data_IF_293978888026
#
_entry.id   IF_293978888026
#
_cell.length_a   1.000
_cell.length_b   1.000
_cell.length_c   1.000
_cell.angle_alpha   90.00
_cell.angle_beta   90.00
_cell.angle_gamma   90.00
#
_symmetry.space_group_name_H-M   'P 1'
#
loop_
_entity.id
_entity.type
_entity.pdbx_description
1 polymer ?
#
# COMPACT_ATOMS: atom_id res chain seq x y z
N UNK A 1 3.46 30.27 -28.12
CA UNK A 1 3.56 29.01 -26.91
C UNK A 1 3.59 27.50 -27.68
N UNK A 2 4.67 26.77 -27.90
CA UNK A 2 4.40 25.37 -27.98
C UNK A 2 2.97 24.97 -27.63
N UNK A 3 2.70 24.15 -28.10
CA UNK A 3 1.79 23.51 -28.22
C UNK A 3 1.66 22.14 -27.00
N UNK A 4 1.42 22.70 -25.80
CA UNK A 4 1.34 21.32 -25.01
C UNK A 4 1.41 20.14 -25.07
N UNK A 5 0.63 19.73 -26.07
CA UNK A 5 0.67 18.36 -26.40
C UNK A 5 1.51 17.71 -27.64
N UNK A 6 2.44 18.43 -28.45
CA UNK A 6 4.07 18.17 -29.11
C UNK A 6 4.91 18.30 -28.18
N UNK A 7 4.67 18.76 -26.76
CA UNK A 7 6.02 18.84 -26.12
C UNK A 7 6.25 17.45 -25.25
N UNK A 8 4.72 16.95 -25.14
CA UNK A 8 4.96 15.45 -24.56
C UNK A 8 5.26 14.39 -25.46
N UNK A 9 4.95 14.88 -26.57
CA UNK A 9 5.52 13.68 -27.64
C UNK A 9 6.77 13.25 -28.24
N UNK A 10 7.15 14.85 -28.08
CA UNK A 10 8.69 15.39 -28.28
C UNK A 10 9.92 14.94 -27.43
N UNK A 11 9.29 15.21 -26.24
CA UNK A 11 10.21 15.12 -24.83
C UNK A 11 10.90 13.83 -24.86
N UNK A 12 12.81 13.61 -24.74
CA UNK A 12 13.30 12.25 -24.91
C UNK A 12 12.80 11.47 -23.27
N UNK A 13 12.39 12.13 -22.37
CA UNK A 13 11.82 11.94 -21.28
C UNK A 13 10.70 11.60 -20.49
N UNK A 14 9.26 11.28 -22.15
CA UNK A 14 8.20 11.20 -22.32
C UNK A 14 7.27 10.34 -21.46
N UNK A 15 6.55 10.37 -20.37
CA UNK A 15 6.16 9.40 -20.35
C UNK A 15 4.68 10.12 -20.13
N UNK A 16 3.74 9.24 -20.87
CA UNK A 16 2.22 9.39 -21.59
C UNK A 16 1.41 9.75 -20.38
N UNK A 17 0.97 10.97 -20.31
CA UNK A 17 -0.07 12.03 -19.81
C UNK A 17 -0.82 11.29 -18.74
N UNK A 18 -1.27 10.51 -19.72
CA UNK A 18 -3.02 9.35 -18.70
C UNK A 18 -2.05 9.29 -17.77
N UNK A 19 -1.01 8.28 -17.74
CA UNK A 19 -0.27 7.80 -16.58
C UNK A 19 -0.31 8.89 -15.35
N UNK A 20 0.30 9.97 -15.61
CA UNK A 20 0.22 11.13 -14.50
C UNK A 20 -1.19 11.49 -13.70
N UNK A 21 -2.05 11.64 -15.13
CA UNK A 21 -3.46 12.22 -14.96
C UNK A 21 -4.29 11.19 -14.42
N UNK A 22 -4.29 9.49 -14.42
CA UNK A 22 -5.09 8.47 -13.51
C UNK A 22 -5.35 8.77 -11.83
N UNK A 23 -4.47 9.29 -11.62
CA UNK A 23 -4.40 9.48 -10.08
C UNK A 23 -4.77 11.28 -9.75
N UNK A 24 -5.22 12.06 -10.78
CA UNK A 24 -5.87 13.39 -10.33
C UNK A 24 -7.56 13.19 -10.52
N UNK A 25 -7.96 14.04 -9.56
CA UNK A 25 -9.43 14.01 -9.73
C UNK A 25 -9.49 15.10 -10.93
N UNK A 26 -10.26 15.03 -11.84
CA UNK A 26 -10.91 16.54 -12.72
C UNK A 26 -11.52 17.23 -12.79
N UNK A 27 -11.37 18.16 -11.41
CA UNK A 27 -11.23 19.53 -10.72
C UNK A 27 -9.85 19.97 -11.10
N UNK A 28 -8.55 18.74 -10.36
CA UNK A 28 -7.15 18.89 -10.27
C UNK A 28 -6.33 18.95 -11.61
N UNK A 29 -6.70 18.00 -12.35
CA UNK A 29 -6.47 18.29 -13.95
C UNK A 29 -6.94 19.51 -14.62
N UNK A 30 -8.07 19.56 -14.54
CA UNK A 30 -8.48 21.27 -15.14
C UNK A 30 -7.83 21.90 -14.47
N UNK A 31 -6.91 22.58 -13.32
CA UNK A 31 -6.38 23.68 -12.57
C UNK A 31 -4.50 23.49 -13.00
N UNK A 32 -4.26 22.05 -12.86
CA UNK A 32 -3.03 21.84 -13.89
C UNK A 32 -2.91 22.68 -15.96
N UNK A 33 -3.96 22.13 -16.16
CA UNK A 33 -3.89 22.81 -17.69
C UNK A 33 -4.50 23.95 -17.60
N UNK A 34 -5.15 24.89 -16.58
CA UNK A 34 -5.00 26.31 -16.85
C UNK A 34 -4.17 27.13 -16.40
N UNK A 35 -3.13 26.21 -15.11
CA UNK A 35 -1.78 26.78 -14.81
C UNK A 35 -0.93 27.01 -16.08
N UNK A 36 -0.85 26.03 -17.07
CA UNK A 36 0.39 25.82 -18.17
C UNK A 36 -0.29 27.02 -19.47
N UNK A 37 -1.59 27.26 -19.32
CA UNK A 37 -1.80 28.72 -20.23
C UNK A 37 -1.85 29.91 -19.78
N UNK A 38 -1.44 29.93 -18.00
CA UNK A 38 -1.14 31.46 -17.42
C UNK A 38 0.11 31.39 -17.34
N UNK A 39 1.13 31.91 -18.01
CA UNK A 39 2.87 32.17 -17.40
C UNK A 39 2.88 32.75 -15.88
N UNK A 40 1.58 33.61 -15.64
CA UNK A 40 2.00 34.68 -14.33
C UNK A 40 2.10 33.41 -13.06
N UNK A 41 0.46 32.78 -13.94
CA UNK A 41 -0.27 31.79 -12.01
C UNK A 41 0.74 30.92 -12.29
N UNK A 42 1.16 29.97 -13.33
CA UNK A 42 2.29 29.19 -13.24
C UNK A 42 3.78 29.21 -12.49
N UNK A 43 4.70 30.66 -12.69
CA UNK A 43 5.74 31.07 -11.97
C UNK A 43 5.27 31.45 -10.42
N UNK A 44 4.47 31.91 -10.35
CA UNK A 44 3.54 31.65 -9.06
C UNK A 44 3.51 30.13 -8.02
N UNK A 45 2.92 29.00 -8.48
CA UNK A 45 2.92 28.07 -8.70
C UNK A 45 4.35 27.04 -8.22
N UNK A 46 5.23 27.07 -8.99
CA UNK A 46 6.50 27.14 -8.91
C UNK A 46 7.20 27.52 -7.96
N UNK A 47 7.37 28.76 -7.51
CA UNK A 47 7.93 29.65 -6.31
C UNK A 47 7.27 28.67 -5.54
N UNK A 48 5.81 28.45 -5.02
CA UNK A 48 4.91 27.77 -4.08
C UNK A 48 5.90 26.37 -3.96
N UNK A 49 6.22 25.88 -4.33
CA UNK A 49 6.39 24.61 -4.89
C UNK A 49 8.01 24.21 -4.73
N UNK A 50 8.91 24.96 -5.11
CA UNK A 50 10.19 24.84 -5.36
C UNK A 50 10.53 26.47 -3.94
N UNK A 51 9.79 26.47 -2.87
CA UNK A 51 9.73 27.16 -1.88
C UNK A 51 11.31 26.83 -1.10
N UNK A 52 11.53 25.62 -1.30
CA UNK A 52 13.11 25.05 -0.09
C UNK A 52 13.88 25.03 -1.53
N UNK A 53 15.38 25.74 -0.80
CA UNK A 53 16.41 25.63 -1.73
C UNK A 53 17.03 24.17 -2.21
N UNK A 54 16.70 23.41 -1.43
CA UNK A 54 17.64 21.90 -1.68
C UNK A 54 16.84 21.15 -3.01
N UNK A 55 14.90 21.36 -2.75
CA UNK A 55 14.04 21.06 -3.74
C UNK A 55 14.81 21.71 -5.47
N UNK A 56 14.50 22.93 -5.43
CA UNK A 56 14.73 23.73 -6.54
C UNK A 56 16.35 23.06 -7.15
N UNK A 57 17.26 22.73 -6.00
CA UNK A 57 18.66 22.35 -6.43
C UNK A 57 18.55 21.08 -7.18
N UNK A 58 17.93 20.21 -6.65
CA UNK A 58 17.71 18.93 -7.36
C UNK A 58 16.84 18.73 -8.67
N UNK A 59 15.86 20.00 -9.10
CA UNK A 59 15.13 20.12 -10.27
C UNK A 59 16.36 20.65 -11.14
N UNK A 60 17.31 21.59 -10.46
CA UNK A 60 17.88 22.14 -11.99
C UNK A 60 19.09 21.19 -12.16
N UNK A 61 19.68 20.32 -10.69
CA UNK A 61 20.32 19.27 -11.49
C UNK A 61 20.02 18.44 -12.70
N UNK A 62 18.71 17.63 -12.31
CA UNK A 62 17.80 17.08 -13.13
C UNK A 62 17.74 17.34 -14.60
N UNK A 63 17.38 18.77 -14.95
CA UNK A 63 17.24 19.62 -16.17
C UNK A 63 18.13 20.26 -16.74
N UNK A 64 19.68 19.69 -16.27
CA UNK A 64 20.84 20.93 -16.66
C UNK A 64 20.37 22.00 -16.44
N UNK A 65 20.33 22.90 -15.81
CA UNK A 65 19.86 23.78 -15.34
C UNK A 65 20.75 24.67 -14.27
N UNK A 66 21.08 25.67 -14.60
CA UNK A 66 22.28 26.86 -14.09
C UNK A 66 21.74 26.90 -12.31
N UNK A 67 22.09 26.39 -11.17
CA UNK A 67 21.53 27.03 -10.25
C UNK A 67 22.50 27.86 -9.52
N UNK A 68 22.95 29.06 -10.17
CA UNK A 68 23.83 29.99 -9.78
C UNK A 68 22.51 31.04 -9.77
N UNK A 69 22.77 31.80 -8.54
CA UNK A 69 21.85 33.14 -8.52
C UNK A 69 20.94 32.82 -7.18
N UNK A 70 20.19 34.06 -6.93
CA UNK A 70 18.81 33.85 -6.13
C UNK A 70 18.39 32.75 -6.32
N UNK A 71 16.95 32.08 -5.46
CA UNK A 71 15.70 31.64 -5.73
C UNK A 71 15.51 32.03 -6.43
N UNK A 72 14.62 33.13 -6.69
CA UNK A 72 13.39 33.81 -7.49
C UNK A 72 14.09 33.59 -9.41
N UNK A 73 15.58 33.83 -9.61
CA UNK A 73 16.48 33.54 -10.76
C UNK A 73 16.19 32.06 -11.01
N UNK A 74 16.17 31.07 -9.87
CA UNK A 74 16.28 29.83 -10.59
C UNK A 74 14.89 29.16 -10.98
N UNK A 75 13.74 29.89 -10.13
CA UNK A 75 12.73 29.66 -10.25
C UNK A 75 12.17 30.01 -11.70
N UNK A 76 12.61 31.55 -11.84
CA UNK A 76 12.45 31.86 -13.45
C UNK A 76 12.99 30.93 -14.63
N UNK A 77 14.10 30.44 -14.51
CA UNK A 77 14.96 29.56 -15.51
C UNK A 77 13.81 28.31 -15.77
N UNK A 78 13.59 27.66 -14.35
CA UNK A 78 12.30 26.29 -13.91
C UNK A 78 11.13 26.90 -14.93
N UNK A 79 10.82 27.95 -14.63
CA UNK A 79 9.74 28.12 -15.22
C UNK A 79 9.43 28.01 -16.80
N UNK A 80 10.89 28.24 -17.68
CA UNK A 80 10.97 28.36 -18.67
C UNK A 80 11.32 27.06 -19.67
N UNK A 81 11.40 25.86 -18.61
CA UNK A 81 11.71 24.77 -18.99
C UNK A 81 10.69 23.81 -19.32
N UNK A 82 10.69 22.86 -20.06
CA UNK A 82 9.66 22.18 -20.49
C UNK A 82 8.81 21.25 -19.45
N UNK A 83 9.82 20.87 -18.76
CA UNK A 83 9.58 19.53 -17.70
C UNK A 83 8.84 20.25 -16.22
N UNK A 84 8.36 21.23 -16.48
CA UNK A 84 7.78 21.99 -15.52
C UNK A 84 6.27 21.48 -14.72
N UNK A 85 5.51 20.81 -16.37
CA UNK A 85 4.45 20.49 -16.34
C UNK A 85 4.63 19.38 -15.27
N UNK A 86 5.39 18.58 -15.34
CA UNK A 86 5.54 16.97 -14.55
C UNK A 86 5.71 17.51 -13.02
N UNK A 87 6.71 18.55 -12.78
CA UNK A 87 6.44 19.18 -10.99
C UNK A 87 5.42 19.26 -10.78
N UNK A 88 4.79 19.84 -11.34
CA UNK A 88 3.09 20.62 -11.20
C UNK A 88 2.43 19.24 -10.95
N UNK A 89 1.93 18.21 -11.92
CA UNK A 89 1.55 17.13 -11.94
C UNK A 89 2.00 16.30 -10.67
N UNK A 90 3.29 16.20 -10.62
CA UNK A 90 3.97 15.07 -9.34
C UNK A 90 3.71 15.83 -7.79
N UNK A 91 3.90 16.98 -8.01
CA UNK A 91 3.43 17.96 -6.68
C UNK A 91 1.85 17.37 -6.02
N UNK A 92 0.87 17.50 -7.40
CA UNK A 92 -0.57 17.22 -6.94
C UNK A 92 -0.25 15.64 -6.64
N UNK A 93 0.52 14.69 -7.16
CA UNK A 93 0.69 13.46 -7.36
C UNK A 93 1.09 12.75 -5.72
N UNK A 94 1.83 13.79 -5.35
CA UNK A 94 2.80 13.05 -4.32
C UNK A 94 1.73 13.30 -2.86
N UNK A 95 0.60 13.71 -2.68
CA UNK A 95 -0.13 14.39 -1.88
C UNK A 95 0.26 13.43 -0.65
N UNK A 96 -0.27 13.68 0.91
CA UNK A 96 0.43 13.01 1.96
C UNK A 96 0.22 11.59 2.60
N UNK A 97 -0.52 11.40 1.61
CA UNK A 97 -0.90 9.88 1.34
C UNK A 97 0.14 8.84 0.64
N UNK A 98 1.02 9.42 0.24
CA UNK A 98 2.22 8.58 -0.58
C UNK A 98 3.07 8.65 0.15
N UNK A 99 3.21 9.37 1.15
CA UNK A 99 4.91 9.49 1.85
C UNK A 99 5.23 8.08 1.72
N UNK A 100 4.82 6.96 2.05
CA UNK A 100 6.06 6.14 2.58
C UNK A 100 5.80 5.66 1.52
N UNK A 101 5.00 5.03 0.44
CA UNK A 101 5.34 4.93 -1.19
C UNK A 101 6.34 5.37 -1.62
N UNK A 102 6.77 6.54 -1.61
CA UNK A 102 7.80 7.47 -1.58
C UNK A 102 8.95 7.08 -1.81
N UNK A 103 8.83 7.29 -0.05
CA UNK A 103 10.08 6.17 0.54
C UNK A 103 10.68 4.95 0.58
N UNK A 104 9.60 4.09 0.17
CA UNK A 104 10.24 2.76 -0.41
C UNK A 104 10.51 2.61 -1.45
N UNK A 105 10.35 3.28 -2.25
CA UNK A 105 10.97 3.58 -3.76
C UNK A 105 12.11 4.46 -3.85
N UNK A 106 12.32 5.26 -3.13
CA UNK A 106 13.95 6.08 -2.86
C UNK A 106 14.54 4.88 -2.23
N UNK A 107 14.08 4.22 -1.50
CA UNK A 107 15.35 3.41 -1.07
C UNK A 107 15.63 2.15 -1.62
N UNK A 108 14.76 1.97 -2.41
CA UNK A 108 14.62 0.44 -2.81
C UNK A 108 15.54 0.56 -4.79
N UNK A 109 15.16 1.96 -5.38
CA UNK A 109 15.73 2.07 -6.48
C UNK A 109 17.25 3.31 -6.50
N UNK A 110 17.31 4.06 -5.93
CA UNK A 110 17.98 4.99 -5.93
C UNK A 110 18.92 4.19 -5.21
N UNK A 111 20.54 5.03 -5.93
CA UNK A 111 22.35 5.14 -4.68
C UNK A 111 21.73 5.73 -3.94
N UNK A 112 22.94 5.31 -3.07
CA UNK A 112 23.23 6.24 -1.73
C UNK A 112 23.26 7.93 -2.27
N UNK A 113 24.00 8.11 -2.91
CA UNK A 113 24.35 9.59 -4.34
C UNK A 113 23.26 10.32 -3.95
N UNK A 114 21.96 9.31 -4.67
CA UNK A 114 20.63 9.79 -5.56
C UNK A 114 20.11 10.13 -4.51
N UNK A 115 19.94 9.56 -3.13
CA UNK A 115 19.21 9.02 -2.16
C UNK A 115 19.70 10.36 -1.76
N UNK A 116 20.93 11.07 -1.25
CA UNK A 116 21.64 12.55 -0.61
C UNK A 116 20.89 13.63 -1.26
N UNK A 117 20.78 13.26 -2.07
CA UNK A 117 20.49 14.48 -3.51
C UNK A 117 18.76 14.94 -3.21
N UNK A 118 17.73 13.67 -2.94
CA UNK A 118 16.76 14.46 -2.09
C UNK A 118 15.72 14.12 -0.82
N UNK A 119 16.92 13.71 -0.27
CA UNK A 119 16.60 13.12 1.80
C UNK A 119 17.07 13.78 2.44
N UNK A 120 16.38 14.65 3.04
CA UNK A 120 17.04 15.29 4.41
C UNK A 120 18.26 14.48 5.19
N UNK A 121 19.47 15.44 5.79
CA UNK A 121 19.97 14.50 6.63
C UNK A 121 19.65 14.04 7.94
N UNK A 122 20.36 13.53 8.75
CA UNK A 122 19.86 12.92 10.03
C UNK A 122 21.31 13.42 10.73
N UNK A 123 20.97 13.94 12.34
CA UNK A 123 21.77 14.38 13.33
C UNK A 123 22.87 13.91 12.99
N UNK A 124 22.99 12.89 12.57
CA UNK A 124 24.28 12.08 12.53
C UNK A 124 24.78 11.79 11.07
N UNK A 125 24.57 12.72 10.50
CA UNK A 125 24.89 12.66 8.73
C UNK A 125 24.56 11.51 8.16
N UNK A 126 23.77 10.79 8.78
CA UNK A 126 23.13 9.73 7.39
C UNK A 126 22.32 10.17 6.87
N UNK A 127 21.47 9.21 5.78
CA UNK A 127 20.66 9.37 5.09
C UNK A 127 18.83 9.53 5.93
N UNK A 128 18.40 10.40 5.83
CA UNK A 128 17.09 10.60 6.08
C UNK A 128 15.51 10.43 5.39
N UNK A 129 14.73 10.64 6.17
CA UNK A 129 13.33 11.11 5.39
C UNK A 129 13.27 11.61 3.74
N UNK A 130 13.15 11.26 2.79
CA UNK A 130 13.00 12.28 1.80
C UNK A 130 11.62 13.14 1.43
N UNK A 131 12.24 14.04 0.94
CA UNK A 131 11.99 15.69 0.78
C UNK A 131 11.06 14.57 -0.55
N UNK A 132 9.38 14.91 -0.65
CA UNK A 132 8.39 14.30 -1.02
C UNK A 132 8.30 14.63 -2.64
N UNK A 133 8.63 16.33 -2.77
CA UNK A 133 8.82 16.50 -4.19
C UNK A 133 9.81 16.30 -5.04
N UNK A 134 11.30 16.32 -4.16
CA UNK A 134 12.61 16.34 -4.39
C UNK A 134 12.69 14.75 -4.71
N UNK A 135 12.19 14.06 -4.31
CA UNK A 135 12.32 12.35 -4.58
C UNK A 135 11.42 12.13 -5.76
N UNK A 136 10.05 12.66 -6.12
CA UNK A 136 9.71 12.39 -7.49
C UNK A 136 10.47 12.92 -8.43
N UNK A 137 10.91 14.20 -8.34
CA UNK A 137 11.69 14.31 -9.43
C UNK A 137 12.74 13.71 -9.55
N UNK A 138 13.61 13.26 -8.45
CA UNK A 138 14.55 12.27 -8.66
C UNK A 138 14.16 10.98 -9.54
N UNK A 139 13.58 10.30 -8.94
CA UNK A 139 12.88 9.07 -9.03
C UNK A 139 12.53 9.49 -10.64
N UNK A 140 12.19 9.99 -11.29
CA UNK A 140 11.40 10.41 -12.55
C UNK A 140 12.63 10.55 -13.21
N UNK A 141 13.52 11.51 -13.01
CA UNK A 141 15.05 11.62 -13.79
C UNK A 141 15.76 10.30 -14.05
N UNK A 142 15.50 9.57 -12.88
CA UNK A 142 16.50 8.34 -12.72
C UNK A 142 16.05 7.37 -14.25
N UNK A 143 14.57 7.36 -13.66
CA UNK A 143 13.97 6.28 -14.63
C UNK A 143 12.18 7.03 -14.46
N UNK A 144 11.68 7.14 -15.57
CA UNK A 144 10.21 7.48 -15.34
C UNK A 144 9.26 6.34 -14.81
N UNK A 145 9.72 5.24 -15.20
CA UNK A 145 8.90 3.66 -14.87
C UNK A 145 9.01 3.73 -12.87
N UNK A 146 10.16 4.23 -12.48
CA UNK A 146 9.81 4.39 -10.81
C UNK A 146 8.87 5.16 -9.96
N UNK A 147 8.03 6.13 -10.81
CA UNK A 147 6.87 6.42 -10.60
C UNK A 147 5.70 5.46 -10.87
N UNK A 148 5.83 4.87 -11.67
CA UNK A 148 4.68 3.36 -11.75
C UNK A 148 4.99 2.53 -10.14
N UNK A 149 6.03 2.10 -9.74
CA UNK A 149 6.06 1.59 -8.55
C UNK A 149 5.84 2.57 -7.37
N UNK A 150 6.36 4.04 -7.53
CA UNK A 150 5.05 4.78 -6.20
C UNK A 150 3.83 4.65 -6.26
N UNK A 151 3.48 4.49 -7.43
CA UNK A 151 1.57 4.33 -7.97
C UNK A 151 1.41 2.76 -7.09
N UNK A 152 1.85 2.06 -7.46
CA UNK A 152 1.73 0.57 -7.22
C UNK A 152 1.67 0.26 -5.65
N UNK A 153 2.83 0.81 -5.06
CA UNK A 153 3.17 0.95 -3.44
C UNK A 153 2.20 1.89 -2.93
N UNK A 154 1.57 2.20 -3.27
CA UNK A 154 0.94 3.66 -2.79
C UNK A 154 -0.75 2.56 -2.47
N UNK A 155 -0.92 1.99 -4.03
CA UNK A 155 -2.30 1.29 -3.78
C UNK A 155 -2.12 0.15 -3.16
N UNK A 156 -0.83 -0.67 -2.61
CA UNK A 156 -0.65 -1.59 -2.20
C UNK A 156 -0.54 -1.40 -0.33
N UNK A 157 0.43 0.05 -0.34
CA UNK A 157 0.10 0.48 1.48
C UNK A 157 -1.49 0.93 2.04
N UNK A 158 -2.09 1.33 0.79
CA UNK A 158 -3.56 2.14 1.32
C UNK A 158 -4.87 0.83 0.75
N UNK A 159 -4.23 -0.23 0.77
CA UNK A 159 -5.36 -1.41 0.32
C UNK A 159 -5.23 -2.67 1.42
N UNK A 160 -6.05 -3.63 1.36
CA UNK A 160 -5.69 -4.31 2.02
C UNK A 160 -5.71 -5.58 1.25
N UNK A 161 -4.86 -6.75 2.01
CA UNK A 161 -4.47 -7.92 0.82
C UNK A 161 -5.13 -9.05 1.50
N UNK A 162 -5.38 -10.43 0.36
CA UNK A 162 -5.89 -11.26 0.79
C UNK A 162 -4.90 -12.05 0.69
N UNK A 163 -4.93 -12.64 1.87
CA UNK A 163 -2.67 -13.97 2.24
C UNK A 163 -3.72 -15.42 1.92
N UNK A 164 -2.96 -15.56 1.13
CA UNK A 164 -3.48 -17.33 0.81
C UNK A 164 -1.98 -18.06 0.98
N UNK A 165 -1.83 -19.26 0.79
CA UNK A 165 -0.22 -20.26 1.00
C UNK A 165 -1.12 -21.34 -0.58
N UNK A 166 -0.15 -21.73 -0.50
CA UNK A 166 0.01 -23.18 -1.28
C UNK A 166 -1.21 -24.23 -0.43
N UNK A 167 -1.86 -25.07 -1.64
CA UNK A 167 -2.40 -25.95 -1.19
C UNK A 167 -1.07 -27.38 -0.53
N UNK A 168 -1.47 -27.98 0.34
CA UNK A 168 -0.88 -28.89 1.20
C UNK A 168 -0.53 -29.98 0.14
N UNK A 169 -0.83 -30.02 -0.64
CA UNK A 169 -0.32 -31.24 -2.12
C UNK A 169 0.82 -30.55 -2.89
N UNK A 170 1.39 -29.30 -2.00
CA UNK A 170 2.30 -28.89 -2.81
C UNK A 170 3.58 -28.86 -1.45
N UNK A 171 3.13 -29.59 -0.37
CA UNK A 171 4.46 -29.63 0.78
C UNK A 171 5.95 -30.19 -0.15
N UNK A 172 6.73 -29.43 0.08
CA UNK A 172 8.18 -29.85 -0.30
C UNK A 172 8.34 -29.21 -1.69
N UNK A 173 7.66 -28.69 -2.57
CA UNK A 173 8.15 -28.20 -3.77
C UNK A 173 9.14 -27.17 -3.36
N UNK A 174 10.16 -27.36 -4.25
CA UNK A 174 11.61 -26.21 -4.04
C UNK A 174 11.39 -25.49 -5.69
N UNK A 175 11.24 -24.30 -5.37
CA UNK A 175 11.49 -23.74 -6.67
C UNK A 175 12.79 -23.55 -7.75
N UNK A 176 12.71 -24.31 -8.64
CA UNK A 176 13.81 -24.63 -9.86
C UNK A 176 14.80 -23.44 -9.82
N UNK A 177 14.11 -21.79 -10.05
CA UNK A 177 15.41 -21.08 -9.82
C UNK A 177 14.37 -19.42 -8.97
N UNK A 178 15.23 -18.33 -8.54
CA UNK A 178 14.84 -17.62 -7.76
C UNK A 178 13.46 -17.06 -8.91
N UNK A 179 12.23 -16.53 -7.87
CA UNK A 179 11.45 -15.56 -8.11
C UNK A 179 11.83 -14.42 -9.37
N UNK A 180 12.93 -13.41 -9.10
CA UNK A 180 13.30 -12.73 -10.15
C UNK A 180 13.74 -13.26 -11.33
N UNK A 181 14.71 -14.41 -11.74
CA UNK A 181 14.83 -14.95 -12.55
C UNK A 181 13.84 -15.45 -13.39
N UNK A 182 12.72 -15.74 -12.78
CA UNK A 182 11.71 -16.53 -13.30
C UNK A 182 10.56 -15.34 -13.99
N UNK A 183 10.71 -14.41 -13.22
CA UNK A 183 9.71 -13.23 -13.96
C UNK A 183 10.56 -12.85 -14.72
N UNK A 184 11.54 -12.41 -15.21
CA UNK A 184 12.55 -11.47 -15.63
C UNK A 184 13.10 -12.64 -17.30
N UNK A 185 13.40 -13.61 -16.77
CA UNK A 185 14.27 -14.09 -18.30
C UNK A 185 13.13 -15.52 -18.54
N UNK A 186 12.20 -15.49 -17.69
CA UNK A 186 11.06 -17.18 -18.04
C UNK A 186 10.58 -17.01 -18.96
N UNK A 187 10.42 -17.84 -20.40
CA UNK A 187 9.17 -17.47 -21.50
C UNK A 187 7.85 -18.09 -20.67
N UNK A 188 8.07 -19.29 -19.58
CA UNK A 188 6.65 -19.58 -18.77
C UNK A 188 5.86 -18.83 -17.82
N UNK A 189 6.72 -17.30 -17.17
CA UNK A 189 5.87 -16.21 -16.91
C UNK A 189 5.00 -15.30 -18.20
N UNK A 190 5.54 -15.13 -19.06
CA UNK A 190 4.97 -14.73 -20.28
C UNK A 190 3.44 -15.56 -20.28
N UNK A 191 4.28 -16.56 -20.79
CA UNK A 191 2.78 -17.88 -20.96
C UNK A 191 1.47 -17.51 -19.25
N UNK A 192 2.37 -17.44 -18.14
CA UNK A 192 1.49 -17.44 -17.01
C UNK A 192 0.02 -16.41 -17.27
N UNK A 193 0.89 -14.78 -17.61
CA UNK A 193 -0.10 -13.88 -17.92
C UNK A 193 -0.82 -14.42 -18.86
N UNK A 194 -0.72 -14.33 -19.93
CA UNK A 194 -1.30 -14.77 -21.28
C UNK A 194 -2.55 -15.81 -20.37
N UNK A 195 -2.75 -16.77 -19.49
CA UNK A 195 -3.16 -17.50 -19.07
C UNK A 195 -4.18 -16.82 -18.43
N UNK A 196 -3.92 -16.01 -17.38
CA UNK A 196 -4.24 -15.16 -16.23
C UNK A 196 -5.01 -13.71 -16.85
N UNK A 197 -4.79 -13.61 -18.64
CA UNK A 197 -4.95 -12.73 -19.16
C UNK A 197 -4.84 -11.28 -18.41
N UNK A 198 -3.69 -11.20 -17.95
CA UNK A 198 -2.91 -9.85 -17.52
C UNK A 198 -1.94 -9.21 -18.25
N UNK A 199 -1.68 -8.06 -17.99
CA UNK A 199 -0.34 -7.58 -18.76
C UNK A 199 0.75 -7.28 -17.44
N UNK A 200 1.88 -7.33 -17.67
CA UNK A 200 3.24 -7.70 -16.36
C UNK A 200 3.35 -6.02 -16.53
N UNK A 201 2.80 -5.28 -15.57
CA UNK A 201 3.32 -3.52 -15.54
C UNK A 201 4.71 -3.26 -14.44
N UNK A 202 5.47 -4.46 -14.03
CA UNK A 202 6.86 -4.24 -13.05
C UNK A 202 6.80 -5.42 -12.28
N UNK A 203 8.10 -4.83 -11.73
CA UNK A 203 8.53 -5.77 -10.51
C UNK A 203 9.25 -4.85 -9.84
N UNK A 204 8.68 -5.00 -8.33
CA UNK A 204 9.91 -3.83 -7.05
C UNK A 204 10.31 -5.13 -6.12
N UNK A 205 11.34 -4.86 -6.07
CA UNK A 205 11.93 -5.11 -4.81
C UNK A 205 11.89 -4.50 -3.25
N UNK A 206 11.93 -5.65 -2.62
CA UNK A 206 11.47 -5.30 -1.21
C UNK A 206 12.98 -5.88 0.02
N UNK A 207 12.95 -5.64 0.84
CA UNK A 207 14.56 -5.08 2.22
C UNK A 207 14.32 -6.77 1.96
N UNK A 208 13.31 -7.35 2.14
CA UNK A 208 13.80 -9.02 2.60
C UNK A 208 14.12 -10.09 1.78
N UNK A 209 14.44 -9.75 -0.07
CA UNK A 209 14.57 -10.41 -1.05
C UNK A 209 13.26 -11.02 -1.62
N UNK A 210 12.11 -10.02 -1.37
CA UNK A 210 11.03 -10.16 -1.43
C UNK A 210 10.54 -9.56 -2.56
N UNK A 211 9.63 -9.98 -3.46
CA UNK A 211 9.68 -9.13 -4.66
C UNK A 211 7.96 -8.64 -5.02
N UNK A 212 7.23 -7.54 -4.93
CA UNK A 212 6.14 -7.41 -5.49
C UNK A 212 6.07 -7.47 -6.85
N UNK A 213 5.00 -8.07 -7.11
CA UNK A 213 4.71 -7.95 -8.60
C UNK A 213 3.80 -7.37 -9.09
N UNK A 214 3.45 -6.40 -10.13
CA UNK A 214 2.50 -5.98 -10.85
C UNK A 214 2.05 -6.32 -12.31
N UNK A 215 0.61 -6.05 -11.97
CA UNK A 215 -0.14 -6.35 -13.14
C UNK A 215 -1.31 -6.03 -13.38
N UNK A 216 -1.78 -5.66 -14.67
CA UNK A 216 -2.91 -4.82 -14.85
C UNK A 216 -4.09 -5.63 -15.72
N UNK A 217 -5.29 -5.69 -15.30
CA UNK A 217 -6.42 -6.59 -16.17
C UNK A 217 -8.00 -5.44 -16.24
N UNK A 218 -8.36 -6.28 -17.80
CA UNK A 218 -9.62 -5.56 -17.42
C UNK A 218 -10.27 -6.17 -16.50
N UNK A 219 -10.86 -5.28 -15.90
CA UNK A 219 -11.41 -5.34 -14.53
C UNK A 219 -13.89 -5.64 -14.90
N UNK A 220 -14.10 -4.73 -15.82
CA UNK A 220 -15.21 -4.29 -15.77
C UNK A 220 -15.72 -3.56 -16.81
N UNK A 221 -16.44 -3.89 -17.83
CA UNK A 221 -16.85 -2.97 -18.55
C UNK A 221 -17.65 -1.67 -18.71
N UNK A 222 -17.54 -0.20 -18.54
CA UNK A 222 -18.59 0.86 -18.53
C UNK A 222 -18.36 1.47 -19.33
N UNK A 223 -18.81 2.50 -18.91
CA UNK A 223 -19.47 3.97 -20.00
C UNK A 223 -18.14 5.16 -18.98
N UNK A 224 -17.87 5.31 -20.63
CA UNK A 224 -17.29 6.91 -19.97
C UNK A 224 -17.57 8.10 -20.85
N UNK A 225 -18.09 9.24 -20.49
CA UNK A 225 -18.70 9.94 -21.21
C UNK A 225 -17.21 11.35 -21.11
N UNK A 226 -16.59 11.16 -22.56
CA UNK A 226 -15.94 11.65 -23.07
C UNK A 226 -16.09 12.47 -24.16
N UNK A 227 -15.84 14.11 -23.98
CA UNK A 227 -15.97 15.25 -24.96
C UNK A 227 -17.90 15.38 -25.45
N UNK A 228 -18.91 14.91 -24.10
CA UNK A 228 -20.19 14.85 -24.65
C UNK A 228 -20.57 12.97 -25.27
N UNK A 229 -19.69 12.76 -25.53
CA UNK A 229 -19.88 11.23 -25.95
C UNK A 229 -19.77 10.00 -25.28
N UNK A 230 -20.59 9.02 -25.27
CA UNK A 230 -20.63 8.06 -24.41
C UNK A 230 -19.93 6.99 -24.95
N UNK A 231 -18.79 6.38 -24.65
CA UNK A 231 -17.44 5.46 -24.95
C UNK A 231 -17.41 4.36 -23.93
N UNK A 232 -18.19 3.35 -24.84
CA UNK A 232 -18.16 2.05 -24.18
C UNK A 232 -16.61 1.29 -23.95
N UNK A 233 -15.86 0.60 -22.82
CA UNK A 233 -14.87 0.56 -22.62
C UNK A 233 -14.49 -0.19 -21.26
N UNK A 234 -13.56 -1.29 -21.34
CA UNK A 234 -12.84 -1.74 -19.93
C UNK A 234 -12.09 -0.60 -19.34
N UNK A 235 -12.77 -1.02 -17.54
CA UNK A 235 -11.88 -0.34 -16.82
C UNK A 235 -10.74 -1.23 -16.28
N UNK A 236 -9.73 -0.85 -16.25
CA UNK A 236 -8.20 -1.24 -16.27
C UNK A 236 -8.33 -1.56 -14.49
N UNK A 237 -7.90 -2.81 -13.74
CA UNK A 237 -7.36 -3.12 -12.66
C UNK A 237 -5.72 -3.05 -12.63
N UNK A 238 -5.51 -2.44 -11.25
CA UNK A 238 -4.05 -3.16 -11.19
C UNK A 238 -4.20 -3.51 -10.22
N UNK A 239 -3.61 -5.12 -10.20
CA UNK A 239 -3.08 -6.60 -8.99
C UNK A 239 -2.30 -6.25 -8.39
N UNK A 240 -1.42 -6.40 -7.44
CA UNK A 240 -0.50 -6.00 -6.44
C UNK A 240 -0.49 -7.69 -6.05
N UNK A 241 0.54 -8.41 -6.14
CA UNK A 241 1.09 -9.77 -5.95
C UNK A 241 2.32 -9.69 -5.36
N UNK A 242 2.61 -9.84 -3.80
CA UNK A 242 3.42 -10.01 -2.55
C UNK A 242 4.03 -11.30 -2.69
N UNK A 243 4.83 -12.18 -3.48
CA UNK A 243 4.92 -13.67 -3.42
C UNK A 243 6.02 -13.62 -2.11
N UNK A 244 5.61 -14.31 -1.04
CA UNK A 244 6.44 -14.77 0.34
C UNK A 244 6.90 -16.27 0.40
N UNK A 245 7.97 -16.85 1.05
CA UNK A 245 8.91 -18.01 1.33
C UNK A 245 9.12 -18.60 0.14
N UNK A 246 9.61 -18.18 -0.52
CA UNK A 246 9.82 -18.78 -2.47
C UNK A 246 8.58 -19.15 -3.30
N UNK A 247 7.17 -18.06 -2.81
CA UNK A 247 6.28 -18.55 -3.49
C UNK A 247 5.39 -19.21 -3.27
N UNK A 248 5.84 -19.56 -1.46
CA UNK A 248 4.87 -21.14 -1.40
C UNK A 248 3.87 -20.36 -0.32
N UNK A 249 3.31 -18.76 -0.14
CA UNK A 249 2.56 -17.86 0.24
C UNK A 249 2.86 -16.67 -0.85
N UNK A 250 1.25 -16.09 -0.77
CA UNK A 250 1.28 -15.27 -1.67
C UNK A 250 0.27 -14.14 -1.26
N UNK A 251 0.47 -12.52 -0.67
CA UNK A 251 -0.81 -11.97 -0.87
C UNK A 251 -1.02 -11.07 -2.16
N UNK A 252 -2.37 -11.02 -1.72
CA UNK A 252 -2.92 -10.43 -3.38
C UNK A 252 -3.62 -9.28 -2.91
N UNK A 253 -2.97 -7.94 -3.24
CA UNK A 253 -3.93 -6.72 -2.93
C UNK A 253 -4.15 -6.43 -4.68
N UNK A 254 -5.65 -5.97 -4.77
CA UNK A 254 -6.73 -5.41 -5.97
C UNK A 254 -7.76 -4.45 -5.49
N UNK A 255 -8.71 -3.80 -6.35
CA UNK A 255 -9.74 -3.06 -5.99
C UNK A 255 -10.80 -3.72 -5.85
N UNK A 256 -11.08 -5.11 -6.35
CA UNK A 256 -12.03 -6.38 -7.16
C UNK A 256 -12.04 -6.88 -5.98
N UNK A 257 -13.38 -7.39 -5.35
CA UNK A 257 -13.61 -8.22 -4.08
C UNK A 257 -14.44 -9.27 -4.82
N UNK A 258 -14.00 -10.18 -4.74
CA UNK A 258 -12.93 -11.55 -4.46
C UNK A 258 -11.57 -10.84 -4.88
N UNK A 259 -10.72 -11.46 -3.96
CA UNK A 259 -9.37 -10.89 -4.62
C UNK A 259 -9.02 -11.72 -6.03
N UNK A 260 -8.30 -11.97 -7.19
CA UNK A 260 -8.29 -12.52 -8.02
C UNK A 260 -6.94 -13.33 -8.07
N UNK A 261 -7.80 -14.89 -7.22
CA UNK A 261 -6.61 -15.72 -7.09
C UNK A 261 -6.05 -16.60 -8.12
N UNK A 262 -6.79 -16.58 -9.50
CA UNK A 262 -6.79 -16.96 -10.46
C UNK A 262 -5.05 -16.41 -10.95
N UNK A 263 -4.55 -15.30 -10.60
CA UNK A 263 -3.12 -14.89 -10.95
C UNK A 263 -2.38 -15.73 -10.33
N UNK A 264 -2.46 -15.61 -9.00
CA UNK A 264 -1.57 -15.99 -8.77
C UNK A 264 -1.56 -17.71 -8.86
N UNK A 265 -2.34 -18.49 -9.31
CA UNK A 265 -2.30 -19.78 -9.39
C UNK A 265 -1.76 -20.27 -10.67
N UNK A 266 -2.20 -19.35 -11.78
CA UNK A 266 -1.31 -19.57 -13.14
C UNK A 266 0.34 -18.98 -13.22
N UNK A 267 0.53 -17.95 -11.96
CA UNK A 267 1.87 -18.01 -12.21
C UNK A 267 2.68 -19.00 -10.92
N UNK A 268 2.29 -19.45 -9.95
CA UNK A 268 2.62 -20.50 -9.00
C UNK A 268 2.58 -21.34 -10.29
N UNK A 269 1.66 -22.06 -10.85
CA UNK A 269 1.50 -23.53 -11.78
C UNK A 269 2.84 -23.54 -12.40
N UNK A 270 3.18 -22.16 -13.42
CA UNK A 270 4.37 -21.80 -14.18
C UNK A 270 5.65 -21.91 -13.19
N UNK A 271 5.63 -21.41 -11.93
CA UNK A 271 6.75 -21.86 -11.49
C UNK A 271 7.57 -22.77 -11.03
N UNK A 272 6.65 -23.53 -10.15
CA UNK A 272 6.99 -24.46 -9.77
C UNK A 272 6.64 -25.93 -11.08
N UNK A 273 6.46 -25.56 -11.72
CA UNK A 273 6.30 -26.14 -12.94
C UNK A 273 5.12 -27.67 -13.18
N UNK A 274 4.10 -27.04 -12.35
CA UNK A 274 2.80 -28.26 -12.08
C UNK A 274 1.70 -27.16 -11.81
N UNK A 275 0.59 -27.62 -11.70
CA UNK A 275 -0.39 -27.50 -10.91
C UNK A 275 -0.56 -26.90 -9.69
N UNK A 276 -0.54 -25.13 -9.38
CA UNK A 276 -0.90 -25.15 -7.51
C UNK A 276 -2.02 -24.39 -7.70
N UNK A 277 -2.75 -24.79 -6.22
CA UNK A 277 -3.78 -23.88 -6.56
C UNK A 277 -3.53 -22.90 -5.14
N UNK A 278 -3.49 -21.88 -4.62
CA UNK A 278 -3.37 -21.18 -3.37
C UNK A 278 -4.94 -21.39 -2.29
N UNK A 279 -5.04 -21.62 -1.17
CA UNK A 279 -5.88 -21.65 -0.45
C UNK A 279 -5.83 -20.23 0.65
N UNK A 280 -6.79 -19.96 1.75
CA UNK A 280 -6.73 -19.23 2.34
C UNK A 280 -5.96 -19.81 3.64
N UNK A 281 -5.04 -19.25 3.70
CA UNK A 281 -4.22 -19.18 5.56
C UNK A 281 -4.61 -19.42 6.72
N UNK A 282 -4.59 -20.94 6.71
CA UNK A 282 -5.66 -21.41 7.53
C UNK A 282 -4.61 -21.60 8.63
N UNK A 283 -3.43 -21.27 8.60
CA UNK A 283 -2.39 -21.82 9.81
C UNK A 283 -2.39 -21.02 10.81
N UNK A 284 -2.18 -22.01 12.44
CA UNK A 284 -2.47 -21.52 13.79
C UNK A 284 -1.86 -20.76 14.31
N UNK A 285 -2.28 -19.54 15.25
CA UNK A 285 -1.61 -19.05 16.03
C UNK A 285 -1.12 -19.65 17.39
N UNK A 286 0.00 -19.85 17.71
CA UNK A 286 0.23 -20.67 19.03
C UNK A 286 -1.09 -20.17 20.14
N UNK A 287 -1.53 -20.74 20.77
CA UNK A 287 -2.78 -20.50 21.73
C UNK A 287 -2.50 -19.69 22.94
N UNK A 288 -1.12 -19.59 23.66
CA UNK A 288 -0.50 -18.58 24.37
C UNK A 288 -0.52 -17.39 24.47
N UNK A 289 -0.22 -17.11 23.25
CA UNK A 289 0.06 -15.80 22.81
C UNK A 289 -1.16 -15.10 22.70
N UNK A 290 -2.13 -15.59 21.91
CA UNK A 290 -3.39 -14.80 22.09
C UNK A 290 -4.00 -14.21 23.46
N UNK A 291 -3.83 -14.90 24.42
CA UNK A 291 -4.34 -15.17 25.70
C UNK A 291 -3.16 -13.79 26.42
N UNK A 292 -2.11 -13.75 26.13
CA UNK A 292 -1.12 -12.96 26.71
C UNK A 292 -1.56 -11.06 25.84
N UNK A 293 -1.65 -11.65 24.39
CA UNK A 293 -2.74 -10.17 23.89
C UNK A 293 -3.87 -9.91 24.26
N UNK A 294 -4.63 -10.47 24.49
CA UNK A 294 -6.10 -10.24 25.26
C UNK A 294 -5.96 -9.52 26.35
N UNK A 295 -4.95 -10.21 27.29
CA UNK A 295 -4.65 -9.50 28.94
C UNK A 295 -4.01 -8.28 28.83
N UNK A 296 -3.52 -8.03 27.56
CA UNK A 296 -2.69 -6.78 27.24
C UNK A 296 -3.75 -5.73 27.12
N UNK A 297 -4.39 -6.18 25.76
CA UNK A 297 -5.52 -4.93 25.50
C UNK A 297 -6.89 -4.85 26.17
N UNK A 298 -7.16 -5.44 27.24
CA UNK A 298 -7.83 -5.53 28.28
C UNK A 298 -7.12 -4.78 30.08
N UNK A 299 -6.20 -4.69 29.69
CA UNK A 299 -5.08 -4.09 30.94
C UNK A 299 -5.50 -2.63 30.72
N UNK A 300 -6.24 -2.06 31.78
CA UNK A 300 -6.70 -0.50 31.79
C UNK A 300 -5.35 0.32 32.26
N UNK A 301 -4.27 -0.28 32.67
CA UNK A 301 -2.97 -0.09 32.77
C UNK A 301 -1.82 0.54 32.05
N UNK A 302 -1.73 -0.29 30.70
CA UNK A 302 -1.41 -0.13 29.55
C UNK A 302 -2.31 0.30 28.45
N UNK A 303 -1.54 1.44 27.96
CA UNK A 303 -1.42 2.43 26.82
C UNK A 303 -0.83 2.08 25.38
N UNK A 304 -0.26 1.24 25.51
CA UNK A 304 0.37 0.71 23.94
C UNK A 304 -1.02 0.59 23.21
N UNK A 305 -1.99 -0.34 23.47
CA UNK A 305 -3.15 -0.91 22.42
C UNK A 305 -4.13 -0.78 22.90
N UNK A 306 -4.94 1.15 23.52
CA UNK A 306 -6.30 1.13 23.73
C UNK A 306 -7.47 1.13 23.19
N UNK A 307 -8.20 0.40 23.89
CA UNK A 307 -9.12 -0.31 23.41
C UNK A 307 -10.65 0.70 23.15
N UNK A 308 -10.89 0.73 21.83
CA UNK A 308 -12.16 1.18 21.51
C UNK A 308 -13.58 1.32 21.41
N UNK A 309 -14.02 -0.10 21.59
CA UNK A 309 -14.79 -1.08 21.73
C UNK A 309 -14.64 -2.26 21.35
N UNK A 310 -15.70 -3.16 22.19
CA UNK A 310 -15.43 -4.76 22.26
C UNK A 310 -16.75 -5.15 22.08
N UNK A 311 -17.20 -6.14 21.37
CA UNK A 311 -18.47 -6.76 21.25
C UNK A 311 -18.15 -8.26 21.82
N UNK A 312 -19.32 -8.27 22.69
CA UNK A 312 -18.91 -9.55 23.83
C UNK A 312 -20.55 -10.95 23.55
N UNK A 313 -20.18 -12.10 23.21
CA UNK A 313 -21.13 -13.09 23.17
C UNK A 313 -21.18 -14.02 24.59
N UNK A 314 -22.54 -14.39 24.41
CA UNK A 314 -22.92 -14.99 25.93
C UNK A 314 -22.99 -14.26 26.88
N UNK A 315 -23.27 -13.21 27.32
CA UNK A 315 -23.57 -12.44 28.51
C UNK A 315 -23.84 -13.62 29.88
N UNK A 316 -23.53 -13.56 30.78
CA UNK A 316 -24.03 -14.75 31.58
C UNK A 316 -25.07 -13.74 32.44
N UNK A 317 -26.43 -15.29 32.44
CA UNK A 317 -27.41 -14.19 33.64
C UNK A 317 -28.50 -14.00 32.75
N UNK A 318 -28.28 -13.39 31.08
CA UNK A 318 -29.50 -12.93 30.46
C UNK A 318 -29.84 -14.47 29.86
N UNK A 319 -31.29 -14.63 29.55
CA UNK A 319 -31.97 -15.58 28.83
C UNK A 319 -31.21 -15.45 27.23
N UNK A 320 -31.01 -16.13 26.50
CA UNK A 320 -31.10 -16.22 25.41
C UNK A 320 -29.93 -15.77 24.50
N UNK A 321 -28.84 -16.05 25.27
CA UNK A 321 -27.10 -15.96 24.65
C UNK A 321 -27.05 -14.24 23.92
N UNK A 322 -27.41 -13.56 24.78
CA UNK A 322 -27.67 -11.94 23.86
C UNK A 322 -26.25 -11.77 23.76
N UNK A 323 -25.82 -11.10 22.58
CA UNK A 323 -24.19 -10.37 22.66
C UNK A 323 -24.63 -9.13 22.70
N UNK A 324 -23.64 -8.46 23.49
CA UNK A 324 -23.33 -6.86 24.17
C UNK A 324 -22.35 -6.43 23.88
N UNK A 325 -22.70 -5.19 22.93
CA UNK A 325 -21.58 -4.16 22.48
C UNK A 325 -21.50 -2.90 23.27
N UNK A 326 -20.17 -2.71 23.60
CA UNK A 326 -19.82 -1.43 24.53
C UNK A 326 -18.55 -1.03 23.88
N UNK A 327 -19.44 0.71 23.49
CA UNK A 327 -18.94 1.65 22.83
C UNK A 327 -18.55 2.55 24.25
N UNK A 328 -17.49 3.60 24.36
CA UNK A 328 -16.81 4.28 24.85
C UNK A 328 -17.86 6.15 23.99
N UNK A 329 -18.29 6.59 24.82
CA UNK A 329 -19.06 7.49 23.50
C UNK A 329 -18.30 8.74 24.32
N UNK A 330 -17.23 8.71 25.55
CA UNK A 330 -16.30 9.87 25.78
C UNK A 330 -14.89 9.63 25.74
N UNK A 331 -14.27 10.38 26.51
CA UNK A 331 -12.60 10.17 26.97
C UNK A 331 -12.20 9.31 28.08
N UNK A 332 -13.03 8.42 28.44
CA UNK A 332 -12.67 7.55 29.20
C UNK A 332 -12.11 6.65 28.63
N UNK A 333 -11.61 5.10 29.69
CA UNK A 333 -11.17 3.92 29.16
C UNK A 333 -11.87 2.97 28.78
N UNK A 334 -12.16 2.71 28.02
CA UNK A 334 -12.86 1.01 27.71
C UNK A 334 -12.48 0.01 28.69
N UNK A 335 -10.89 -0.23 28.75
CA UNK A 335 -10.38 -1.46 29.92
C UNK A 335 -11.34 -0.98 30.58
N UNK A 336 -10.87 0.23 32.17
CA UNK A 336 -12.08 0.27 33.38
C UNK A 336 -13.35 -0.38 32.74
N UNK A 337 -14.11 -0.01 31.79
CA UNK A 337 -15.79 -0.22 31.91
C UNK A 337 -15.42 -1.58 31.88
N UNK A 338 -14.87 -2.60 31.26
CA UNK A 338 -14.48 -4.20 31.13
C UNK A 338 -14.32 -4.91 31.86
N UNK A 339 -13.78 -3.94 32.66
CA UNK A 339 -12.81 -4.70 34.42
C UNK A 339 -13.94 -4.00 35.41
N UNK A 340 -14.66 -3.10 34.78
CA UNK A 340 -15.83 -2.86 36.09
C UNK A 340 -17.21 -4.12 35.85
N UNK A 341 -17.02 -4.52 34.72
CA UNK A 341 -18.15 -5.59 34.39
C UNK A 341 -17.77 -6.73 34.12
N UNK A 342 -16.33 -6.90 34.57
CA UNK A 342 -15.77 -8.98 34.90
C UNK A 342 -16.54 -9.52 35.66
N UNK A 343 -16.65 -8.56 36.93
CA UNK A 343 -17.67 -9.42 37.90
C UNK A 343 -18.96 -10.71 37.03
N UNK A 344 -19.67 -9.45 36.33
CA UNK A 344 -20.34 -10.02 35.25
C UNK A 344 -20.05 -11.10 33.83
N UNK A 345 -19.16 -10.42 33.82
CA UNK A 345 -18.50 -11.20 32.15
C UNK A 345 -17.71 -12.05 32.25
N UNK A 346 -17.18 -12.66 33.66
CA UNK A 346 -15.94 -13.28 33.70
C UNK A 346 -14.77 -12.90 32.65
N UNK A 347 -13.66 -13.62 33.36
CA UNK A 347 -12.67 -13.07 32.66
C UNK A 347 -12.29 -13.20 31.64
N UNK A 348 -12.45 -12.14 30.31
CA UNK A 348 -12.35 -12.45 29.18
C UNK A 348 -10.99 -12.38 28.55
N UNK A 349 -10.39 -11.98 29.00
CA UNK A 349 -8.75 -12.55 28.68
C UNK A 349 -8.35 -13.90 28.33
N UNK A 350 -9.13 -14.92 29.56
CA UNK A 350 -9.55 -16.49 29.76
C UNK A 350 -10.33 -17.16 28.68
N UNK A 351 -11.10 -16.33 28.32
CA UNK A 351 -12.20 -16.55 27.35
C UNK A 351 -12.21 -15.95 26.04
N UNK A 352 -11.18 -15.64 25.56
CA UNK A 352 -10.93 -14.57 24.49
C UNK A 352 -12.39 -15.11 23.06
N UNK A 353 -13.00 -16.76 23.21
CA UNK A 353 -13.89 -16.86 22.43
C UNK A 353 -15.08 -16.10 22.04
N UNK A 354 -15.24 -15.23 23.30
CA UNK A 354 -16.38 -14.61 24.00
C UNK A 354 -16.46 -13.44 23.68
N UNK A 355 -15.11 -12.88 23.09
CA UNK A 355 -14.92 -11.50 22.26
C UNK A 355 -15.35 -11.75 20.40
N UNK A 356 -16.35 -11.10 20.05
CA UNK A 356 -16.83 -11.27 19.15
C UNK A 356 -15.79 -10.64 17.98
N UNK A 357 -15.64 -9.12 18.46
CA UNK A 357 -15.21 -8.24 17.80
C UNK A 357 -14.32 -7.09 18.99
N UNK A 358 -13.26 -6.48 18.14
CA UNK A 358 -13.09 -5.33 19.36
C UNK A 358 -12.23 -4.55 18.07
N UNK A 359 -12.20 -2.97 18.63
CA UNK A 359 -11.42 -2.22 18.04
C UNK A 359 -10.49 -1.42 18.98
N UNK A 360 -9.11 -1.46 18.62
CA UNK A 360 -8.05 -0.71 19.14
C UNK A 360 -7.28 0.10 18.73
N UNK A 361 -7.03 1.36 18.94
CA UNK A 361 -6.21 2.14 18.43
C UNK A 361 -4.93 2.23 18.53
N UNK A 362 -4.24 2.16 17.12
CA UNK A 362 -2.92 1.85 16.51
C UNK A 362 -2.44 2.66 15.55
N UNK A 363 -1.44 3.23 15.84
CA UNK A 363 -0.77 4.21 14.64
C UNK A 363 -1.92 5.38 14.33
N UNK A 364 -2.59 5.78 15.19
CA UNK A 364 -3.57 7.30 14.67
C UNK A 364 -4.73 6.69 14.60
N UNK A 365 -5.16 5.71 14.38
CA UNK A 365 -6.20 4.92 13.47
C UNK A 365 -6.79 3.31 14.30
N UNK A 366 -8.26 3.31 14.32
CA UNK A 366 -8.67 1.92 14.67
C UNK A 366 -8.77 1.09 13.87
N UNK A 367 -8.41 -0.07 14.35
CA UNK A 367 -8.07 -1.23 13.95
C UNK A 367 -8.82 -2.45 14.20
N UNK A 368 -10.08 -2.90 13.68
CA UNK A 368 -10.91 -3.58 14.05
C UNK A 368 -10.37 -4.78 13.86
N UNK A 369 -10.77 -5.64 14.87
CA UNK A 369 -10.02 -7.10 15.51
C UNK A 369 -11.18 -8.42 15.75
N UNK A 370 -11.36 -9.66 15.26
CA UNK A 370 -11.94 -11.26 15.55
C UNK A 370 -10.95 -11.74 16.07
N UNK A 371 -11.68 -12.29 17.23
CA UNK A 371 -10.85 -13.72 17.87
C UNK A 371 -11.80 -14.62 17.44
N UNK A 372 -11.27 -15.96 16.20
CA UNK A 372 -11.89 -16.56 16.06
C UNK A 372 -11.30 -18.09 16.44
N UNK A 373 -12.31 -18.87 16.83
CA UNK A 373 -11.60 -20.19 17.22
C UNK A 373 -12.09 -21.14 15.77
N UNK A 374 -10.81 -21.72 15.07
CA UNK A 374 -10.65 -22.19 14.02
C UNK A 374 -9.33 -23.53 13.93
N UNK A 375 -9.98 -24.53 14.05
CA UNK A 375 -9.24 -25.97 13.90
C UNK A 375 -9.03 -26.23 15.48
N UNK A 376 -9.96 -25.98 16.47
CA UNK A 376 -9.33 -26.01 18.01
C UNK A 376 -8.38 -24.72 18.62
N UNK A 377 -8.22 -24.01 17.70
CA UNK A 377 -7.45 -22.69 17.97
C UNK A 377 -7.95 -21.36 18.09
N UNK A 378 -7.47 -20.46 18.87
CA UNK A 378 -7.60 -18.87 18.67
C UNK A 378 -6.99 -18.89 17.50
N UNK A 379 -7.47 -17.94 16.99
CA UNK A 379 -6.84 -16.84 15.72
C UNK A 379 -7.08 -15.39 15.97
N UNK A 380 -6.33 -14.86 15.73
CA UNK A 380 -7.16 -13.14 14.97
C UNK A 380 -6.81 -12.58 14.49
N UNK A 381 -7.57 -11.82 13.32
CA UNK A 381 -7.98 -11.47 11.93
C UNK A 381 -8.88 -10.41 12.20
N UNK A 382 -8.19 -9.35 10.88
CA UNK A 382 -8.73 -7.95 10.32
C UNK A 382 -9.80 -8.13 10.76
N UNK A 383 -11.33 -7.16 11.18
CA UNK A 383 -12.67 -7.26 11.15
C UNK A 383 -13.19 -6.83 9.49
N UNK A 384 -12.28 -6.18 9.18
CA UNK A 384 -12.81 -5.39 7.81
C UNK A 384 -11.64 -5.04 7.16
N UNK A 385 -12.24 -5.09 6.22
CA UNK A 385 -11.08 -4.67 4.77
C UNK A 385 -10.14 -3.34 4.84
N UNK A 386 -10.69 -2.37 6.02
CA UNK A 386 -10.37 -0.90 6.19
C UNK A 386 -8.68 -0.83 6.27
N UNK A 387 -8.38 -1.57 7.25
CA UNK A 387 -6.65 -1.41 7.44
C UNK A 387 -5.92 -1.50 6.42
N UNK A 388 -5.41 -0.92 5.74
CA UNK A 388 -4.58 -0.25 4.57
C UNK A 388 -3.09 -1.39 4.66
N UNK A 389 -2.61 -1.95 3.93
CA UNK A 389 -1.30 -3.02 3.89
C UNK A 389 -0.23 -2.43 5.06
N UNK A 390 -0.03 -1.34 4.39
CA UNK A 390 1.12 -0.25 5.43
C UNK A 390 1.24 -0.87 6.67
N UNK A 391 0.09 -0.35 7.62
CA UNK A 391 -0.46 -0.27 8.63
C UNK A 391 -0.81 -1.56 9.26
N UNK A 392 -1.14 -2.89 8.23
CA UNK A 392 -1.41 -4.00 8.54
C UNK A 392 -0.42 -4.94 8.53
N UNK A 393 0.38 -4.41 7.93
CA UNK A 393 1.85 -5.43 7.90
C UNK A 393 2.72 -4.56 8.79
N UNK A 394 2.88 -3.67 9.43
CA UNK A 394 3.35 -3.28 10.48
C UNK A 394 2.52 -3.68 11.97
N UNK A 395 1.44 -3.48 11.52
CA UNK A 395 1.25 -4.53 13.52
C UNK A 395 1.09 -5.97 13.19
N UNK A 396 0.93 -6.62 11.75
CA UNK A 396 1.41 -7.91 11.95
C UNK A 396 3.05 -8.30 12.39
N UNK A 397 3.32 -7.41 11.69
CA UNK A 397 5.10 -7.39 13.05
C UNK A 397 5.35 -7.29 13.84
N UNK A 398 4.74 -6.40 14.37
CA UNK A 398 4.84 -6.70 15.82
C UNK A 398 4.08 -7.17 16.82
N UNK A 399 2.62 -7.87 16.37
CA UNK A 399 2.19 -9.24 16.98
C UNK A 399 2.99 -9.93 16.72
N UNK A 400 3.28 -10.62 16.15
CA UNK A 400 4.50 -11.39 15.38
C UNK A 400 5.69 -11.57 16.71
N UNK A 401 6.23 -10.31 16.48
CA UNK A 401 7.54 -10.38 17.30
C UNK A 401 7.28 -9.96 18.97
N UNK A 402 6.34 -9.43 19.28
CA UNK A 402 5.65 -9.35 20.94
C UNK A 402 5.04 -10.61 21.60
N UNK A 403 3.92 -10.62 20.97
CA UNK A 403 2.86 -11.90 21.04
C UNK A 403 3.57 -13.94 20.56
N UNK A 404 3.97 -13.52 19.17
CA UNK A 404 4.56 -15.00 18.52
C UNK A 404 2.71 -14.94 17.64
N UNK A 405 1.79 -13.90 17.84
CA UNK A 405 0.89 -14.18 17.42
C UNK A 405 0.59 -13.80 15.25
N UNK A 406 0.26 -14.60 14.62
CA UNK A 406 -0.06 -14.36 13.29
C UNK A 406 -1.46 -13.48 13.10
N UNK A 407 -1.40 -12.30 12.70
CA UNK A 407 -3.03 -11.55 12.48
C UNK A 407 -3.26 -11.82 11.07
N UNK A 408 -4.57 -12.35 10.85
CA UNK A 408 -5.07 -13.36 9.30
C UNK A 408 -5.96 -12.03 8.43
N UNK A 409 -5.58 -11.80 7.39
CA UNK A 409 -6.25 -10.62 6.70
C UNK A 409 -7.68 -11.34 6.82
N UNK A 410 -8.62 -9.75 6.76
CA UNK A 410 -9.84 -9.75 6.48
C UNK A 410 -10.42 -10.15 5.29
N UNK A 411 -9.99 -10.30 3.93
CA UNK A 411 -10.54 -10.54 2.49
C UNK A 411 -10.64 -12.43 2.51
N UNK A 412 -11.71 -12.52 1.99
CA UNK A 412 -11.75 -13.75 1.55
C UNK A 412 -11.40 -13.65 -0.11
N UNK A 413 -10.67 -14.85 -0.51
CA UNK A 413 -9.98 -15.60 -1.54
C UNK A 413 -11.69 -15.37 -2.49
N UNK A 414 -11.71 -15.69 -3.76
CA UNK A 414 -12.24 -15.56 -4.76
C UNK A 414 -12.28 -17.98 -4.45
N UNK A 415 -13.29 -18.34 -4.41
CA UNK A 415 -13.23 -19.79 -5.13
C UNK A 415 -12.93 -20.42 -6.47
#
# INVERSE_FOLDING_TARGET
MANTADFWTNHPLYTPPEFWLQGLRTPDYQRCMALLEDPVALRKEIGRLLSRKQVALVVCRGLNIDAAGTLAEIHDRIAEHPVVVFLLLAARFSARKRRAAIADVVRGVLTEEAQRDCCYETESGGIGEPDRLAALVRLYMDDPQNLRFVRALHLWHSSSAASLVLDDSTVGLLPRQPLDGFVLRNPAFKEALAIANVRFEGMFPRANGQWLIFVSRLYREGCLVVEGQVQHGHFEELVVLDFQEGGRSVRISSKSKPAPVEIANAIASKFFGRDCTYAPDLATSAPPSVRAFMAQVLDPDDDTLPLVDIDVREVPGLAGEPEMELRYASTGRMEEAVQALERHLGDLSAQPERIRRFHIRYDDANIGLYVRRMDGEHVVQFADGRTNNHRAEKFQREMAETYGIAVRSARTPKA
#
